data_IF_624828500871
#
_entry.id   IF_624828500871
#
_cell.length_a   1.000
_cell.length_b   1.000
_cell.length_c   1.000
_cell.angle_alpha   90.00
_cell.angle_beta   90.00
_cell.angle_gamma   90.00
#
_symmetry.space_group_name_H-M   'P 1'
#
loop_
_entity.id
_entity.type
_entity.pdbx_description
1 polymer ?
#
# COMPACT_ATOMS: atom_id res chain seq x y z
N UNK A 1 -16.45 24.65 -16.18
CA UNK A 1 -15.10 25.41 -15.94
C UNK A 1 -14.30 24.14 -15.09
N UNK A 2 -13.12 23.78 -15.29
CA UNK A 2 -12.59 22.85 -14.69
C UNK A 2 -11.85 23.42 -13.17
N UNK A 3 -12.93 22.26 -12.38
CA UNK A 3 -12.34 22.39 -10.83
C UNK A 3 -11.12 21.87 -9.91
N UNK A 4 -10.39 22.78 -9.80
CA UNK A 4 -9.03 22.03 -9.23
C UNK A 4 -9.25 21.74 -7.67
N UNK A 5 -9.47 20.27 -7.97
CA UNK A 5 -9.65 19.97 -6.86
C UNK A 5 -8.48 19.54 -5.85
N UNK A 6 -7.82 20.12 -4.91
CA UNK A 6 -7.21 19.76 -4.06
C UNK A 6 -7.13 19.25 -2.70
N UNK A 7 -6.66 17.94 -2.35
CA UNK A 7 -6.92 16.81 -1.99
C UNK A 7 -6.25 17.26 -0.38
N UNK A 8 -7.14 17.35 1.00
CA UNK A 8 -6.31 18.17 2.09
C UNK A 8 -5.52 16.71 2.94
N UNK A 9 -5.56 15.22 2.70
CA UNK A 9 -5.25 14.21 3.47
C UNK A 9 -4.29 14.13 2.35
N UNK A 10 -2.95 13.70 3.47
CA UNK A 10 -1.56 12.85 2.95
C UNK A 10 -1.89 11.41 2.90
N UNK A 11 -2.17 11.39 1.73
CA UNK A 11 -2.28 9.33 1.57
C UNK A 11 -0.76 8.92 1.87
N UNK A 12 -0.92 7.79 3.19
CA UNK A 12 -0.09 7.30 3.05
C UNK A 12 0.97 7.18 3.41
N UNK A 13 1.36 7.75 4.84
CA UNK A 13 2.59 7.92 5.22
C UNK A 13 3.59 6.64 6.01
N UNK A 14 3.25 5.64 5.16
CA UNK A 14 4.23 4.99 5.53
C UNK A 14 5.21 3.93 4.37
N UNK A 15 6.11 3.18 4.78
CA UNK A 15 7.36 3.13 4.15
C UNK A 15 7.06 1.71 3.61
N UNK A 16 8.03 1.35 2.27
CA UNK A 16 7.87 0.04 1.45
C UNK A 16 8.65 -0.95 2.35
N UNK A 17 8.85 -0.78 3.58
CA UNK A 17 9.73 -1.56 4.50
C UNK A 17 8.16 -1.98 5.08
N UNK A 18 7.58 -1.06 5.92
CA UNK A 18 6.51 -1.34 6.77
C UNK A 18 5.68 -1.77 5.90
N UNK A 19 4.98 -1.93 4.64
CA UNK A 19 4.14 -2.86 4.40
C UNK A 19 4.82 -4.49 3.75
N UNK A 20 6.00 -4.55 3.51
CA UNK A 20 6.82 -5.77 3.20
C UNK A 20 6.80 -6.57 4.71
N UNK A 21 6.92 -5.65 5.74
CA UNK A 21 6.98 -6.52 7.34
C UNK A 21 5.28 -7.14 7.58
N UNK A 22 4.35 -5.97 7.15
CA UNK A 22 3.16 -6.30 7.58
C UNK A 22 2.46 -7.34 6.63
N UNK A 23 2.89 -7.70 5.24
CA UNK A 23 2.77 -8.62 4.41
C UNK A 23 3.48 -9.83 5.02
N UNK A 24 4.69 -9.90 5.86
CA UNK A 24 4.97 -11.36 6.33
C UNK A 24 4.50 -11.21 7.14
N UNK A 25 4.16 -10.66 8.04
CA UNK A 25 3.36 -10.70 9.65
C UNK A 25 2.03 -11.65 9.23
N UNK A 26 1.10 -11.17 8.13
CA UNK A 26 0.18 -11.60 7.99
C UNK A 26 0.05 -13.27 7.22
N UNK A 27 1.29 -13.25 6.80
CA UNK A 27 1.63 -14.51 6.20
C UNK A 27 2.11 -15.48 7.10
N UNK A 28 2.59 -14.92 8.61
CA UNK A 28 2.58 -15.41 9.57
C UNK A 28 1.40 -16.51 10.27
N UNK A 29 0.38 -15.65 10.29
CA UNK A 29 -1.09 -15.92 10.43
C UNK A 29 -1.14 -14.79 11.18
N UNK A 30 -0.76 -13.55 11.44
CA UNK A 30 -1.58 -12.55 12.13
C UNK A 30 -2.40 -11.96 11.26
N UNK A 31 -3.61 -11.67 11.90
CA UNK A 31 -4.91 -10.95 11.19
C UNK A 31 -4.04 -9.67 10.23
N UNK A 32 -5.03 -9.37 9.09
CA UNK A 32 -4.89 -8.49 8.07
C UNK A 32 -5.26 -6.91 8.98
N UNK A 33 -6.08 -6.76 9.87
CA UNK A 33 -6.39 -5.84 10.77
C UNK A 33 -5.49 -5.04 11.62
N UNK A 34 -5.04 -6.46 12.11
CA UNK A 34 -3.79 -6.20 13.46
C UNK A 34 -2.49 -5.88 12.42
N UNK A 35 -2.30 -6.39 11.40
CA UNK A 35 -0.85 -5.87 10.89
C UNK A 35 -1.16 -4.71 10.52
N UNK A 36 -2.05 -4.48 9.86
CA UNK A 36 -2.39 -2.70 9.62
C UNK A 36 -2.62 -1.69 10.54
N UNK A 37 -2.61 -1.91 12.00
CA UNK A 37 -2.92 -1.22 12.80
C UNK A 37 -1.17 -1.33 13.75
N UNK A 38 -0.55 -2.24 13.63
CA UNK A 38 0.67 -2.47 14.03
C UNK A 38 1.96 -1.83 13.02
N UNK A 39 1.68 -1.84 11.68
CA UNK A 39 2.24 -1.39 10.97
C UNK A 39 2.19 0.46 10.47
N UNK A 40 0.99 0.69 10.70
CA UNK A 40 -0.01 2.36 10.12
C UNK A 40 -0.27 1.72 9.39
N UNK A 41 -0.27 1.02 8.29
CA UNK A 41 -0.70 0.83 7.33
C UNK A 41 -2.70 0.29 7.12
N UNK A 42 -3.30 1.33 6.32
CA UNK A 42 -4.57 0.74 5.74
C UNK A 42 -5.07 -0.32 5.31
N UNK A 43 -5.97 -1.22 6.41
CA UNK A 43 -6.20 -2.74 5.99
C UNK A 43 -6.10 -2.86 4.30
N UNK A 44 -6.96 -2.34 3.69
CA UNK A 44 -7.45 -2.31 2.64
C UNK A 44 -6.44 -2.19 1.34
N UNK A 45 -4.96 -1.46 1.80
CA UNK A 45 -3.59 -1.54 1.33
C UNK A 45 -2.82 -2.63 1.18
N UNK A 46 -3.10 -3.36 2.69
CA UNK A 46 -2.67 -4.80 2.64
C UNK A 46 -3.37 -5.78 1.99
N UNK A 47 -4.92 -5.71 2.62
CA UNK A 47 -5.55 -6.89 1.24
C UNK A 47 -5.38 -6.50 -0.13
N UNK A 48 -4.78 -5.56 -0.28
CA UNK A 48 -5.19 -5.25 -2.35
C UNK A 48 -4.39 -5.84 -2.42
N UNK A 49 -2.76 -5.68 -1.75
CA UNK A 49 -1.39 -6.15 -1.83
C UNK A 49 -1.33 -7.33 -1.54
N UNK A 50 -2.24 -8.02 -0.81
CA UNK A 50 -1.97 -9.33 -0.88
C UNK A 50 -2.90 -10.24 -2.09
N UNK A 51 -4.04 -9.99 -2.62
CA UNK A 51 -5.06 -10.18 -3.66
C UNK A 51 -3.79 -9.58 -4.72
N UNK A 52 -3.29 -8.82 -5.28
CA UNK A 52 -1.98 -8.79 -6.77
C UNK A 52 -0.93 -9.28 -6.54
N UNK A 53 -0.96 -10.35 -5.84
CA UNK A 53 0.27 -11.57 -5.27
C UNK A 53 1.34 -11.56 -6.76
N UNK A 54 2.39 -11.51 -6.47
CA UNK A 54 3.74 -11.64 -7.23
C UNK A 54 3.77 -11.39 -8.80
N UNK A 55 3.26 -10.61 -8.80
CA UNK A 55 2.90 -9.64 -9.99
C UNK A 55 3.85 -8.63 -10.05
N UNK A 56 5.55 -8.76 -10.00
CA UNK A 56 6.65 -8.47 -9.74
C UNK A 56 6.73 -6.51 -9.98
N UNK A 57 7.41 -6.32 -8.85
CA UNK A 57 7.94 -5.00 -8.56
C UNK A 57 7.86 -3.53 -8.72
N UNK A 58 6.71 -3.02 -9.34
CA UNK A 58 6.55 -2.28 -9.88
C UNK A 58 5.76 -0.69 -8.83
N UNK A 59 5.66 -0.95 -7.69
CA UNK A 59 5.08 0.19 -7.21
C UNK A 59 5.61 0.08 -5.44
N UNK A 60 6.45 0.57 -5.25
CA UNK A 60 6.69 0.70 -3.82
C UNK A 60 6.81 2.35 -3.15
N UNK A 61 5.95 2.37 -2.27
CA UNK A 61 5.20 3.24 -1.37
C UNK A 61 3.69 3.48 -2.08
N UNK A 62 2.75 4.66 -1.13
CA UNK A 62 1.43 4.91 -0.88
C UNK A 62 1.48 5.82 -2.02
N UNK A 63 2.88 6.66 -2.65
CA UNK A 63 2.26 7.85 -3.22
C UNK A 63 3.43 7.65 -4.51
N UNK A 64 3.55 6.33 -5.40
CA UNK A 64 3.58 6.59 -6.52
C UNK A 64 2.31 5.97 -7.87
N UNK A 65 1.88 6.96 -7.99
CA UNK A 65 1.01 6.92 -9.31
C UNK A 65 1.56 5.78 -10.58
N UNK A 66 0.44 4.58 -11.15
CA UNK A 66 1.28 4.12 -12.05
C UNK A 66 2.37 4.36 -12.46
N UNK A 67 3.68 3.77 -12.65
CA UNK A 67 4.43 4.31 -13.72
C UNK A 67 4.39 3.49 -15.09
N UNK A 68 3.39 4.08 -15.85
CA UNK A 68 3.11 3.44 -17.25
C UNK A 68 4.85 2.98 -17.84
N UNK A 69 5.26 1.70 -17.70
CA UNK A 69 6.53 1.49 -18.42
C UNK A 69 5.70 1.72 -19.59
N UNK A 70 5.95 2.59 -20.44
CA UNK A 70 6.08 2.40 -22.25
C UNK A 70 7.77 2.08 -21.98
N UNK A 71 7.40 0.70 -22.50
CA UNK A 71 8.96 -0.04 -23.63
C UNK A 71 8.27 -1.09 -24.37
#
# INVERSE_FOLDING_TARGET
>A
MPRKYQRKTNIGNWTADQLLQAISAVKRGIAIREAGREYGIPEATVRKRMKLGDAEESTKGPNMGKISYFF
#
